data_IF_887618568132
#
_entry.id   IF_887618568132
#
_cell.length_a   1.000
_cell.length_b   1.000
_cell.length_c   1.000
_cell.angle_alpha   90.00
_cell.angle_beta   90.00
_cell.angle_gamma   90.00
#
_symmetry.space_group_name_H-M   'P 1'
#
loop_
_entity.id
_entity.type
_entity.pdbx_description
1 polymer ?
#
# COMPACT_ATOMS: atom_id res chain seq x y z
N UNK A 1 16.12 43.92 -31.07
CA UNK A 1 16.03 42.94 -30.16
C UNK A 1 15.54 43.86 -28.87
N UNK A 2 14.70 42.60 -28.56
CA UNK A 2 14.03 43.37 -27.24
C UNK A 2 14.61 43.03 -26.18
N UNK A 3 15.30 44.20 -25.59
CA UNK A 3 16.04 44.12 -24.25
C UNK A 3 15.05 43.22 -23.20
N UNK A 4 15.28 42.03 -22.73
CA UNK A 4 14.64 41.85 -21.36
C UNK A 4 15.37 42.41 -19.93
N UNK A 5 14.09 43.21 -19.11
CA UNK A 5 14.06 43.94 -18.07
C UNK A 5 14.99 42.91 -16.84
N UNK A 6 15.61 43.60 -16.09
CA UNK A 6 16.44 43.23 -15.11
C UNK A 6 15.69 42.36 -14.49
N UNK A 7 14.67 43.06 -14.00
CA UNK A 7 13.38 42.30 -13.17
C UNK A 7 12.96 41.06 -13.66
N UNK A 8 12.66 41.04 -14.91
CA UNK A 8 12.08 39.52 -15.21
C UNK A 8 13.08 38.56 -15.54
N UNK A 9 14.60 38.81 -15.38
CA UNK A 9 15.25 37.95 -14.83
C UNK A 9 15.86 37.50 -14.03
N UNK A 10 14.83 38.37 -12.59
CA UNK A 10 14.93 37.80 -11.30
C UNK A 10 13.38 36.88 -11.13
N UNK A 11 12.67 37.04 -11.72
CA UNK A 11 11.60 36.30 -11.76
C UNK A 11 11.51 34.64 -12.36
N UNK A 12 12.80 34.82 -13.57
CA UNK A 12 12.53 33.51 -13.92
C UNK A 12 13.49 32.67 -13.41
N UNK A 13 14.83 33.46 -12.59
CA UNK A 13 15.68 32.36 -11.48
C UNK A 13 14.92 32.31 -10.47
N UNK A 14 14.14 32.58 -9.65
CA UNK A 14 13.26 32.82 -8.71
C UNK A 14 12.46 31.50 -9.16
N UNK A 15 12.01 30.95 -10.37
CA UNK A 15 10.91 30.19 -10.88
C UNK A 15 11.80 28.98 -10.74
N UNK A 16 13.18 29.12 -11.35
CA UNK A 16 13.95 28.04 -11.38
C UNK A 16 14.17 27.05 -10.06
N UNK A 17 14.27 28.63 -8.89
CA UNK A 17 14.85 27.99 -7.94
C UNK A 17 13.78 27.45 -7.16
N UNK A 18 12.68 27.49 -7.57
CA UNK A 18 11.37 27.09 -6.63
C UNK A 18 10.59 25.90 -7.39
N UNK A 19 10.95 25.48 -8.55
CA UNK A 19 10.72 24.36 -9.19
C UNK A 19 11.91 23.51 -8.85
N UNK A 20 13.00 23.95 -9.04
CA UNK A 20 14.10 22.60 -8.28
C UNK A 20 14.35 22.27 -7.01
N UNK A 21 14.15 22.74 -6.52
CA UNK A 21 13.84 22.61 -4.97
C UNK A 21 12.54 22.14 -4.60
N UNK A 22 11.28 22.21 -5.22
CA UNK A 22 10.48 21.27 -5.16
C UNK A 22 10.38 20.06 -5.79
N UNK A 23 11.31 19.32 -7.03
CA UNK A 23 11.59 18.44 -7.47
C UNK A 23 12.73 18.07 -6.34
N UNK A 24 13.72 19.04 -5.97
CA UNK A 24 14.57 18.02 -4.86
C UNK A 24 13.78 17.41 -3.46
N UNK A 25 13.20 17.88 -3.13
CA UNK A 25 12.33 17.90 -2.31
C UNK A 25 11.09 15.84 -2.52
N UNK A 26 10.87 16.32 -3.40
CA UNK A 26 9.71 15.16 -4.14
C UNK A 26 10.72 14.15 -3.98
N UNK A 27 12.02 14.14 -4.71
CA UNK A 27 12.86 13.16 -4.87
C UNK A 27 13.33 12.50 -3.83
N UNK A 28 13.18 13.28 -2.80
CA UNK A 28 13.69 12.87 -1.34
C UNK A 28 12.96 12.25 -0.58
N UNK A 29 11.84 12.92 -0.86
CA UNK A 29 10.49 12.66 0.07
C UNK A 29 9.89 11.44 -0.51
N UNK A 30 10.05 10.84 -1.92
CA UNK A 30 9.63 9.66 -2.12
C UNK A 30 10.27 8.56 -1.86
N UNK A 31 10.26 7.77 -0.81
CA UNK A 31 11.07 6.88 -0.52
C UNK A 31 10.85 5.88 -1.73
N UNK A 32 12.28 4.82 -1.79
CA UNK A 32 12.00 4.11 -3.00
C UNK A 32 10.66 3.17 -3.32
N UNK A 33 9.70 2.92 -3.14
CA UNK A 33 8.82 2.21 -3.67
C UNK A 33 8.46 2.00 -5.09
N UNK A 34 9.73 2.42 -5.90
CA UNK A 34 9.15 1.90 -7.56
C UNK A 34 9.65 0.97 -7.51
N UNK A 35 10.62 -0.33 -6.43
CA UNK A 35 10.05 -1.67 -7.01
C UNK A 35 8.74 -2.13 -6.22
N UNK A 36 7.78 -2.03 -7.07
CA UNK A 36 6.72 -2.97 -6.98
C UNK A 36 7.36 -4.54 -8.16
N UNK A 37 7.52 -5.11 -7.01
CA UNK A 37 8.60 -6.47 -7.87
C UNK A 37 7.48 -7.53 -8.15
N UNK A 38 6.07 -6.81 -9.00
CA UNK A 38 5.23 -7.96 -9.70
C UNK A 38 5.14 -9.12 -9.20
N UNK A 39 4.97 -9.08 -7.42
CA UNK A 39 4.67 -9.91 -6.56
C UNK A 39 3.91 -8.88 -5.66
N UNK A 40 2.58 -9.53 -5.10
CA UNK A 40 2.02 -8.91 -4.17
C UNK A 40 1.96 -9.75 -2.98
N UNK A 41 1.81 -8.98 -1.68
CA UNK A 41 1.66 -9.71 -0.59
C UNK A 41 0.17 -9.99 -0.03
N UNK A 42 -0.19 -10.44 -0.05
CA UNK A 42 -1.57 -11.03 0.79
C UNK A 42 -1.55 -11.29 2.50
N UNK A 43 -2.23 -10.70 2.64
CA UNK A 43 -2.52 -11.74 4.69
C UNK A 43 -3.67 -11.87 4.80
N UNK A 44 -4.14 -13.07 4.83
CA UNK A 44 -5.64 -13.48 5.79
C UNK A 44 -5.98 -12.60 6.64
N UNK A 45 -7.18 -12.45 6.72
CA UNK A 45 -7.85 -11.12 8.08
C UNK A 45 -7.85 -12.04 9.16
N UNK A 46 -8.46 -13.25 9.37
CA UNK A 46 -8.82 -13.66 9.85
C UNK A 46 -7.19 -14.58 11.01
N UNK A 47 -6.49 -14.85 10.33
CA UNK A 47 -5.21 -15.50 10.71
C UNK A 47 -3.98 -14.84 11.08
N UNK A 48 -3.79 -14.01 10.06
CA UNK A 48 -2.86 -13.40 10.09
C UNK A 48 -1.73 -14.47 8.97
N UNK A 49 -2.08 -14.96 8.16
CA UNK A 49 -0.83 -15.51 7.89
C UNK A 49 -0.53 -15.06 6.32
N UNK A 50 0.47 -14.63 5.86
CA UNK A 50 0.89 -14.37 4.62
C UNK A 50 1.24 -15.13 3.53
N UNK A 51 1.00 -14.43 2.19
CA UNK A 51 1.02 -15.38 0.84
C UNK A 51 1.56 -14.59 0.27
N UNK A 52 2.36 -15.00 -1.01
CA UNK A 52 2.99 -14.22 -1.76
C UNK A 52 2.50 -14.86 -3.43
N UNK A 53 1.75 -13.70 -4.38
CA UNK A 53 1.27 -13.94 -5.46
C UNK A 53 2.40 -13.12 -6.87
N UNK A 54 2.45 -13.97 -8.01
CA UNK A 54 3.06 -13.00 -8.90
C UNK A 54 2.02 -12.27 -10.00
N UNK A 55 1.81 -11.23 -10.03
CA UNK A 55 0.88 -9.82 -10.30
C UNK A 55 1.19 -9.85 -12.01
N UNK A 56 2.71 -10.34 -12.41
CA UNK A 56 2.98 -10.02 -13.90
C UNK A 56 2.55 -10.31 -15.02
N UNK A 57 1.38 -11.23 -14.79
CA UNK A 57 0.97 -12.16 -15.84
C UNK A 57 -0.68 -11.97 -15.75
N UNK A 58 -0.98 -11.88 -14.65
CA UNK A 58 -2.67 -11.79 -14.28
C UNK A 58 -3.08 -10.97 -13.11
N UNK A 59 -4.07 -10.41 -13.42
CA UNK A 59 -4.59 -9.30 -12.14
C UNK A 59 -4.79 -10.00 -11.12
N UNK A 60 -5.25 -10.00 -9.87
CA UNK A 60 -5.57 -10.22 -8.60
C UNK A 60 -7.02 -10.01 -8.33
N UNK A 61 -7.45 -10.90 -8.17
CA UNK A 61 -9.37 -11.29 -7.89
C UNK A 61 -9.57 -10.62 -6.60
N UNK A 62 -9.76 -9.91 -6.19
CA UNK A 62 -9.89 -9.81 -4.17
C UNK A 62 -10.70 -9.22 -4.03
N UNK A 63 -11.17 -9.84 -2.59
CA UNK A 63 -10.50 -11.13 -1.81
C UNK A 63 -10.08 -11.89 -2.53
N UNK A 64 -8.87 -12.69 -2.21
CA UNK A 64 -8.37 -13.68 -2.72
C UNK A 64 -9.03 -14.68 -2.03
N UNK A 65 -8.86 -16.19 -2.38
CA UNK A 65 -9.41 -17.27 -1.62
C UNK A 65 -8.23 -17.84 -1.05
N UNK A 66 -8.38 -17.97 0.72
CA UNK A 66 -7.17 -18.85 0.87
C UNK A 66 -7.26 -19.94 0.39
N UNK A 67 -6.12 -21.08 -0.08
CA UNK A 67 -5.97 -22.17 -0.14
C UNK A 67 -5.91 -23.52 1.01
N UNK A 68 -5.88 -22.79 2.13
CA UNK A 68 -5.84 -23.69 3.37
C UNK A 68 -7.53 -23.65 3.97
N UNK A 69 -7.91 -22.73 4.00
CA UNK A 69 -9.31 -22.59 4.42
C UNK A 69 -10.50 -22.67 3.71
N UNK A 70 -10.26 -22.15 2.07
CA UNK A 70 -11.20 -21.87 1.08
C UNK A 70 -12.17 -20.52 1.45
N UNK A 71 -11.81 -19.77 2.12
CA UNK A 71 -12.48 -18.52 2.41
C UNK A 71 -11.65 -17.66 1.63
N UNK A 72 -12.74 -16.17 1.02
CA UNK A 72 -12.16 -15.11 0.36
C UNK A 72 -11.82 -14.36 1.73
N UNK A 73 -10.91 -14.25 2.30
CA UNK A 73 -10.37 -13.56 3.36
C UNK A 73 -8.64 -12.93 3.17
N UNK A 74 -8.34 -13.05 1.76
CA UNK A 74 -7.00 -12.45 1.45
C UNK A 74 -6.96 -11.30 0.88
N UNK A 75 -6.37 -10.63 1.52
CA UNK A 75 -6.47 -9.15 1.21
C UNK A 75 -4.48 -8.54 0.85
N UNK A 76 -4.44 -7.79 0.52
CA UNK A 76 -3.57 -7.07 0.10
C UNK A 76 -2.71 -6.23 1.09
N UNK A 77 -1.35 -6.44 1.09
CA UNK A 77 -0.31 -6.35 2.71
C UNK A 77 0.35 -5.49 2.17
N UNK A 78 0.97 -4.24 2.75
CA UNK A 78 2.21 -3.61 2.42
C UNK A 78 3.22 -3.10 3.76
N UNK A 79 3.99 -3.09 3.54
CA UNK A 79 4.84 -2.65 4.44
C UNK A 79 5.51 -1.38 4.61
N UNK A 80 5.31 -0.45 5.84
CA UNK A 80 5.38 0.90 5.55
C UNK A 80 6.07 0.83 6.79
N UNK A 81 7.54 1.55 6.66
CA UNK A 81 8.46 2.02 7.90
C UNK A 81 8.39 0.73 8.36
N UNK A 82 8.71 -0.86 8.11
CA UNK A 82 9.11 -1.69 9.50
C UNK A 82 7.54 -2.24 9.92
N UNK A 83 6.07 -1.70 9.19
CA UNK A 83 4.99 -2.19 9.92
C UNK A 83 3.90 -2.71 8.66
N UNK A 84 3.77 -3.98 8.62
CA UNK A 84 3.13 -4.53 8.03
C UNK A 84 1.63 -4.03 8.43
N UNK A 85 1.05 -3.45 7.24
CA UNK A 85 -0.23 -2.89 7.35
C UNK A 85 -1.32 -3.34 5.65
N UNK A 86 -2.63 -3.85 5.89
CA UNK A 86 -3.57 -3.83 5.21
C UNK A 86 -4.13 -2.53 4.59
N UNK A 87 -4.38 -2.12 2.73
CA UNK A 87 -4.88 -1.32 2.15
C UNK A 87 -6.00 -0.65 2.82
N UNK A 88 -6.41 0.93 2.84
CA UNK A 88 -7.23 1.83 3.58
C UNK A 88 -8.54 0.75 3.04
N UNK A 89 -8.89 0.79 1.72
CA UNK A 89 -10.02 0.30 1.09
C UNK A 89 -10.70 -1.33 2.11
N UNK A 90 -9.65 -1.93 2.39
CA UNK A 90 -10.13 -3.29 2.96
C UNK A 90 -10.38 -3.16 4.69
N UNK A 91 -9.89 -2.02 5.16
CA UNK A 91 -10.61 -1.20 6.66
C UNK A 91 -11.81 -1.12 6.68
N UNK A 92 -12.33 -0.28 5.00
CA UNK A 92 -13.54 0.02 5.11
C UNK A 92 -14.58 -1.25 4.59
N UNK A 93 -14.20 -2.54 4.12
CA UNK A 93 -14.49 -3.60 3.81
C UNK A 93 -14.91 -4.34 5.32
N UNK A 94 -13.23 -4.93 6.62
CA UNK A 94 -14.02 -4.93 7.81
C UNK A 94 -14.94 -4.20 8.45
N UNK A 95 -14.61 -2.60 8.44
CA UNK A 95 -15.30 -1.68 9.48
C UNK A 95 -16.98 -2.34 8.88
N UNK A 96 -17.51 -2.16 7.83
CA UNK A 96 -18.75 -2.77 7.01
C UNK A 96 -18.85 -3.66 7.52
N UNK A 97 -18.32 -4.78 7.45
CA UNK A 97 -18.77 -6.62 7.61
C UNK A 97 -18.74 -6.51 9.39
N UNK A 98 -17.75 -6.12 10.02
CA UNK A 98 -18.03 -5.99 11.73
C UNK A 98 -19.57 -5.39 12.09
N UNK A 99 -19.80 -4.41 11.19
CA UNK A 99 -21.15 -3.64 11.34
C UNK A 99 -21.66 -4.60 11.16
N UNK A 100 -21.97 -5.11 9.95
CA UNK A 100 -23.02 -6.23 9.84
C UNK A 100 -23.57 -7.57 10.39
N UNK A 101 -22.28 -7.65 11.08
CA UNK A 101 -21.85 -8.84 12.29
C UNK A 101 -21.89 -9.98 11.40
N UNK A 102 -21.53 -9.92 10.66
CA UNK A 102 -20.15 -10.75 9.25
C UNK A 102 -19.14 -11.76 10.31
N UNK A 103 -18.15 -10.51 10.61
CA UNK A 103 -16.94 -10.64 11.36
C UNK A 103 -16.74 -10.13 12.64
N UNK A 104 -16.59 -11.18 13.62
CA UNK A 104 -16.27 -10.55 15.10
C UNK A 104 -15.19 -9.64 14.85
N UNK A 105 -14.50 -9.13 15.35
CA UNK A 105 -13.27 -7.63 15.74
C UNK A 105 -12.76 -8.97 16.63
N UNK A 106 -12.39 -9.51 17.49
CA UNK A 106 -12.20 -10.95 17.99
C UNK A 106 -11.60 -12.03 17.51
N UNK A 107 -12.00 -12.29 16.04
CA UNK A 107 -11.41 -13.55 15.40
C UNK A 107 -10.51 -12.67 14.21
N UNK A 108 -10.25 -11.60 14.35
CA UNK A 108 -9.12 -10.85 13.18
C UNK A 108 -8.04 -10.66 14.18
N UNK A 109 -6.97 -11.09 13.23
CA UNK A 109 -5.44 -11.38 13.48
C UNK A 109 -4.86 -9.89 13.07
N UNK A 110 -5.84 -9.08 12.58
CA UNK A 110 -5.10 -7.73 12.06
C UNK A 110 -6.43 -6.83 13.05
N UNK A 111 -5.40 -5.38 13.56
CA UNK A 111 -6.30 -4.67 13.94
C UNK A 111 -6.96 -3.51 12.95
N UNK A 112 -8.56 -3.93 13.51
CA UNK A 112 -9.68 -3.17 12.42
C UNK A 112 -9.52 -1.68 11.99
N UNK A 113 -9.10 -1.14 13.24
CA UNK A 113 -9.11 0.25 13.37
C UNK A 113 -7.58 1.33 12.39
N UNK A 114 -6.77 0.30 12.59
CA UNK A 114 -5.01 0.74 11.90
C UNK A 114 -4.74 -0.29 10.78
N UNK A 115 -4.89 -1.66 10.59
CA UNK A 115 -4.81 -2.19 9.83
C UNK A 115 -3.89 -3.47 9.87
N UNK A 116 -2.82 -3.09 11.28
CA UNK A 116 -1.54 -3.15 11.55
C UNK A 116 -1.83 -4.62 11.80
N UNK A 117 -0.73 -5.44 11.44
CA UNK A 117 -0.33 -7.02 11.63
C UNK A 117 0.87 -7.54 12.06
N UNK A 118 1.01 -8.11 12.84
CA UNK A 118 2.18 -9.11 12.54
C UNK A 118 2.52 -10.04 12.31
N UNK A 119 3.62 -10.53 11.37
CA UNK A 119 3.85 -11.52 10.51
C UNK A 119 4.05 -12.96 11.36
N UNK A 120 2.73 -14.09 10.65
CA UNK A 120 3.23 -15.12 10.77
C UNK A 120 3.60 -16.22 10.02
N UNK A 121 5.09 -16.64 10.09
CA UNK A 121 5.95 -17.53 9.55
C UNK A 121 6.41 -16.63 8.31
N UNK A 122 6.77 -17.89 7.57
CA UNK A 122 7.39 -17.31 6.09
C UNK A 122 6.29 -17.13 5.08
N UNK A 123 6.56 -16.36 3.75
CA UNK A 123 5.24 -15.95 2.87
C UNK A 123 5.47 -16.93 2.09
N UNK A 124 3.72 -17.59 2.52
CA UNK A 124 3.66 -18.99 1.67
C UNK A 124 3.42 -18.32 -0.28
N UNK A 125 3.91 -19.47 -1.00
CA UNK A 125 3.40 -19.36 -2.30
C UNK A 125 1.95 -19.37 -2.46
N UNK A 126 1.43 -18.58 -3.04
CA UNK A 126 -0.26 -18.40 -3.68
C UNK A 126 -0.35 -19.36 -4.86
N UNK A 127 -0.70 -20.20 -4.96
CA UNK A 127 -0.46 -21.28 -6.26
C UNK A 127 -1.88 -20.35 -7.49
#
# INVERSE_FOLDING_TARGET
MKSLKPWQIGLFVATILVVGASLWWSLRTKGPEANMHRRAVLVDIKTGETFTRSTKNRPLVLPAINPETGEANLWPASETDGVWRVDGRVLSVIEASIKDRTLSPQDLAIDPKTGQFTLRGAHKPLK
#
